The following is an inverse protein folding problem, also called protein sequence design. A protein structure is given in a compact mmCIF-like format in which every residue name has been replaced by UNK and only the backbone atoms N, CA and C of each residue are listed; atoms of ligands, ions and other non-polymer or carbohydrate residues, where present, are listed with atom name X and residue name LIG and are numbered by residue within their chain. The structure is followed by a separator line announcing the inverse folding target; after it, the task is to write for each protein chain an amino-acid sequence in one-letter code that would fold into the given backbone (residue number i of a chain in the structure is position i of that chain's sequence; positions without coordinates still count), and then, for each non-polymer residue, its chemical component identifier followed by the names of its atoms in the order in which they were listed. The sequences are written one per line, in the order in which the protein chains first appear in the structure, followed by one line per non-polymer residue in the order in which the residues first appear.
data_IF_949783192280
#
_entry.id   IF_949783192280
#
_cell.length_a   1.000
_cell.length_b   1.000
_cell.length_c   1.000
_cell.angle_alpha   90.00
_cell.angle_beta   90.00
_cell.angle_gamma   90.00
#
_symmetry.space_group_name_H-M   'P 1'
#
loop_
_entity.id
_entity.type
_entity.pdbx_description
1 polymer ?
#
# COMPACT_ATOMS: atom_id res chain seq x y z
N UNK A 1 -6.15 -3.13 14.66
CA UNK A 1 -7.21 -2.85 15.32
C UNK A 1 -6.57 -1.47 16.39
N UNK A 2 -5.55 -1.99 16.97
CA UNK A 2 -5.05 -1.04 18.45
C UNK A 2 -4.95 0.75 17.50
N UNK A 3 -4.81 0.47 16.16
CA UNK A 3 -4.69 1.79 16.39
C UNK A 3 -6.06 2.63 15.44
N UNK A 4 -7.05 1.62 15.55
CA UNK A 4 -8.32 2.49 15.12
C UNK A 4 -8.96 2.47 16.38
N UNK A 5 -8.83 1.87 17.38
CA UNK A 5 -9.04 2.01 18.71
C UNK A 5 -8.74 3.41 19.31
N UNK A 6 -7.27 3.48 19.19
CA UNK A 6 -6.34 4.69 19.50
C UNK A 6 -7.00 6.03 18.78
N UNK A 7 -7.21 6.16 17.47
CA UNK A 7 -7.47 7.06 16.58
C UNK A 7 -9.32 7.79 17.29
N UNK A 8 -10.40 6.47 17.13
CA UNK A 8 -11.49 6.74 17.72
C UNK A 8 -11.36 7.05 19.10
N UNK A 9 -11.07 6.32 20.04
CA UNK A 9 -10.99 6.78 21.24
C UNK A 9 -10.69 8.41 21.62
N UNK A 10 -9.08 8.89 21.00
CA UNK A 10 -8.62 9.67 20.90
C UNK A 10 -9.00 11.02 19.93
N UNK A 11 -10.61 10.93 19.27
CA UNK A 11 -10.90 11.88 18.50
C UNK A 11 -9.74 12.35 17.54
N UNK A 12 -8.85 10.87 16.63
CA UNK A 12 -7.65 11.93 16.17
C UNK A 12 -8.12 11.45 14.45
N UNK A 13 -8.19 12.18 13.98
CA UNK A 13 -8.53 12.72 12.15
C UNK A 13 -6.95 11.57 11.42
N UNK A 14 -5.59 12.19 11.89
CA UNK A 14 -4.53 11.75 11.63
C UNK A 14 -4.47 9.65 12.01
N UNK A 15 -4.95 9.54 13.07
CA UNK A 15 -4.69 8.18 13.30
C UNK A 15 -5.51 7.63 13.32
N UNK A 16 -7.04 7.77 12.54
CA UNK A 16 -7.69 6.71 12.00
C UNK A 16 -7.37 6.47 10.45
N UNK A 17 -6.35 7.76 9.77
CA UNK A 17 -5.67 7.53 8.42
C UNK A 17 -4.51 6.68 8.54
N UNK A 18 -3.73 6.92 9.47
CA UNK A 18 -2.74 5.93 9.72
C UNK A 18 -3.38 4.50 10.13
N UNK A 19 -4.19 4.41 10.70
CA UNK A 19 -4.98 3.14 10.76
C UNK A 19 -5.22 2.43 9.76
N UNK A 20 -6.26 3.12 8.82
CA UNK A 20 -6.64 2.89 7.86
C UNK A 20 -5.48 2.36 6.85
N UNK A 21 -4.30 3.09 6.57
CA UNK A 21 -2.99 2.51 5.85
C UNK A 21 -2.41 1.09 6.58
N UNK A 22 -2.10 1.33 7.56
CA UNK A 22 -1.45 -0.10 7.89
C UNK A 22 -2.43 -1.18 8.01
N UNK A 23 -3.73 -1.27 7.39
CA UNK A 23 -5.12 -2.28 7.46
C UNK A 23 -4.88 -2.76 6.34
N UNK A 24 -4.34 -1.52 5.26
CA UNK A 24 -4.06 -1.64 3.67
C UNK A 24 -3.25 -3.00 3.47
N UNK A 25 -1.88 -2.35 4.09
CA UNK A 25 -0.65 -3.13 3.87
C UNK A 25 -0.73 -4.49 4.17
N UNK A 26 -1.24 -4.48 5.30
CA UNK A 26 -1.99 -5.81 6.42
C UNK A 26 -3.04 -6.61 5.07
N UNK A 27 -3.82 -6.07 4.19
CA UNK A 27 -4.61 -6.91 3.89
C UNK A 27 -4.19 -6.91 2.50
N UNK A 28 -3.10 -6.24 1.54
CA UNK A 28 -2.54 -7.06 0.40
C UNK A 28 -1.37 -7.85 1.22
N UNK A 29 -0.97 -8.07 2.45
CA UNK A 29 -0.12 -9.03 2.23
C UNK A 29 -1.11 -10.20 2.71
N UNK A 30 -2.59 -10.68 3.07
CA UNK A 30 -3.04 -11.76 2.98
C UNK A 30 -3.47 -11.75 1.91
N UNK A 31 -4.08 -11.00 1.17
CA UNK A 31 -4.23 -10.93 -0.84
C UNK A 31 -2.66 -11.93 -1.40
N UNK A 32 -1.86 -11.37 -1.13
CA UNK A 32 -0.44 -11.89 -1.76
C UNK A 32 -0.45 -13.62 -1.01
N UNK A 33 -1.13 -13.67 -0.28
CA UNK A 33 -0.55 -14.81 0.55
C UNK A 33 -1.53 -15.73 -0.03
N UNK A 34 -3.29 -15.27 0.33
CA UNK A 34 -4.18 -16.20 -0.09
C UNK A 34 -4.17 -16.45 -1.66
N UNK A 35 -3.85 -15.50 -2.43
CA UNK A 35 -4.65 -15.45 -3.65
C UNK A 35 -2.89 -16.47 -4.65
N UNK A 36 -2.12 -16.53 -4.36
CA UNK A 36 -0.82 -16.97 -4.48
C UNK A 36 -0.64 -18.30 -4.49
N UNK A 37 -1.76 -18.74 -3.47
CA UNK A 37 -1.91 -19.73 -2.80
C UNK A 37 -3.06 -20.62 -4.29
N UNK A 38 -4.11 -19.78 -4.63
CA UNK A 38 -5.45 -20.12 -5.70
C UNK A 38 -4.68 -20.28 -6.61
N UNK A 39 -3.97 -19.01 -7.11
CA UNK A 39 -3.46 -18.72 -8.51
C UNK A 39 -2.44 -19.46 -8.88
N UNK A 40 -2.43 -20.95 -7.69
CA UNK A 40 -1.26 -21.68 -8.08
C UNK A 40 -1.67 -23.21 -8.37
N UNK A 41 -3.03 -22.73 -8.32
CA UNK A 41 -3.91 -24.43 -9.07
C UNK A 41 -3.86 -24.67 -10.12
N UNK A 42 -3.32 -25.49 -11.03
CA UNK A 42 -3.20 -25.70 -12.12
C UNK A 42 -4.14 -25.54 -12.81
N UNK A 43 -4.43 -25.83 -14.35
CA UNK A 43 -5.64 -25.56 -15.00
C UNK A 43 -6.66 -26.91 -15.03
N UNK A 44 -8.24 -26.21 -15.18
CA UNK A 44 -9.35 -27.09 -14.90
C UNK A 44 -9.80 -27.35 -15.96
N UNK A 45 -11.21 -27.82 -15.96
CA UNK A 45 -11.99 -27.95 -17.53
C UNK A 45 -12.66 -26.39 -17.37
N UNK A 46 -13.03 -25.78 -16.38
CA UNK A 46 -13.31 -24.25 -16.78
C UNK A 46 -12.33 -22.94 -16.61
N UNK A 47 -11.41 -23.65 -16.56
CA UNK A 47 -10.33 -22.08 -16.79
C UNK A 47 -8.62 -23.13 -17.64
N UNK A 48 -8.74 -23.27 -18.62
CA UNK A 48 -7.90 -23.73 -19.38
C UNK A 48 -6.35 -22.88 -19.15
N UNK A 49 -6.38 -21.73 -18.98
CA UNK A 49 -4.95 -20.45 -18.21
C UNK A 49 -5.40 -20.92 -17.25
N UNK A 50 -5.75 -21.61 -16.39
CA UNK A 50 -5.17 -21.76 -14.71
C UNK A 50 -6.07 -20.87 -13.85
N UNK A 51 -5.82 -20.48 -12.77
CA UNK A 51 -6.17 -19.46 -11.57
C UNK A 51 -5.95 -18.33 -11.38
N UNK A 52 -4.80 -18.04 -12.44
CA UNK A 52 -3.97 -16.34 -11.56
C UNK A 52 -4.33 -15.09 -11.93
N UNK A 53 -5.38 -15.07 -12.70
CA UNK A 53 -6.24 -13.83 -12.90
C UNK A 53 -7.48 -13.65 -11.40
N UNK A 54 -7.56 -14.67 -10.50
CA UNK A 54 -7.77 -14.92 -9.34
C UNK A 54 -7.29 -13.24 -8.53
N UNK A 55 -6.04 -13.45 -8.51
CA UNK A 55 -5.54 -12.64 -7.97
C UNK A 55 -5.49 -11.44 -8.39
N UNK A 56 -5.76 -10.93 -9.39
CA UNK A 56 -5.33 -9.19 -10.27
C UNK A 56 -7.08 -9.13 -9.61
N UNK A 57 -7.48 -9.88 -9.93
CA UNK A 57 -9.18 -9.20 -9.29
C UNK A 57 -9.77 -9.06 -8.08
N UNK A 58 -8.85 -9.74 -7.34
CA UNK A 58 -9.11 -9.63 -5.82
C UNK A 58 -7.91 -7.98 -5.58
N UNK A 59 -6.72 -7.74 -5.92
CA UNK A 59 -6.39 -6.67 -6.56
C UNK A 59 -6.79 -5.29 -6.52
N UNK A 60 -7.65 -5.91 -7.69
CA UNK A 60 -8.99 -4.62 -8.36
C UNK A 60 -9.67 -4.17 -6.92
N UNK A 61 -10.72 -4.94 -6.63
CA UNK A 61 -11.18 -4.93 -5.39
C UNK A 61 -10.93 -4.38 -4.06
N UNK A 62 -9.86 -4.67 -3.81
CA UNK A 62 -9.07 -4.23 -2.42
C UNK A 62 -8.66 -2.30 -2.88
N UNK A 63 -7.53 -2.28 -3.81
CA UNK A 63 -8.17 -1.19 -4.68
C UNK A 63 -9.07 0.04 -4.88
N UNK A 64 -9.65 -0.45 -5.36
CA UNK A 64 -11.20 0.38 -5.47
C UNK A 64 -11.53 0.66 -3.81
N UNK A 65 -11.84 -0.72 -2.46
CA UNK A 65 -12.03 -0.27 -1.69
C UNK A 65 -10.98 0.88 -1.05
N UNK A 66 -9.98 0.56 -0.67
CA UNK A 66 -9.06 1.75 -0.44
C UNK A 66 -8.74 2.77 -1.06
N UNK A 67 -9.37 2.82 -2.33
CA UNK A 67 -9.85 4.23 -3.44
C UNK A 67 -10.48 4.94 -2.54
N UNK A 68 -12.01 4.20 -2.53
CA UNK A 68 -12.93 4.97 -1.50
C UNK A 68 -12.82 5.57 -0.41
N UNK A 69 -12.30 4.82 0.50
CA UNK A 69 -11.57 5.01 1.89
C UNK A 69 -11.02 6.45 1.88
N UNK A 70 -9.20 6.33 1.40
CA UNK A 70 -8.72 7.28 1.25
C UNK A 70 -9.12 8.69 0.80
N UNK A 71 -9.97 8.77 -0.04
CA UNK A 71 -11.10 10.19 -0.61
C UNK A 71 -11.97 10.60 0.34
N UNK A 72 -12.79 9.34 0.94
CA UNK A 72 -13.31 9.75 2.52
C UNK A 72 -12.73 10.52 3.59
N UNK A 73 -11.74 9.86 3.50
CA UNK A 73 -10.16 10.62 4.93
C UNK A 73 -10.19 12.04 4.20
N UNK A 74 -9.86 12.04 3.07
CA UNK A 74 -9.34 13.33 2.09
C UNK A 74 -10.29 14.79 2.50
N UNK A 75 -11.70 13.69 2.32
CA UNK A 75 -12.21 14.59 2.41
C UNK A 75 -12.89 14.96 4.02
N UNK A 76 -13.42 14.06 4.89
CA UNK A 76 -13.19 14.17 6.25
C UNK A 76 -11.86 15.91 6.76
N UNK A 77 -11.09 15.27 6.30
CA UNK A 77 -10.11 16.08 6.64
C UNK A 77 -10.07 17.45 5.93
N UNK A 78 -10.24 18.01 4.61
CA UNK A 78 -10.68 19.03 4.05
C UNK A 78 -11.91 20.08 4.78
N UNK A 79 -12.73 18.96 5.26
CA UNK A 79 -14.73 19.90 5.59
C UNK A 79 -13.36 20.01 6.98
N UNK A 80 -13.15 20.04 8.10
CA UNK A 80 -12.29 19.91 9.25
C UNK A 80 -11.41 20.79 9.13
N UNK A 81 -10.78 21.13 8.40
CA UNK A 81 -9.91 22.14 8.43
C UNK A 81 -10.55 23.16 7.86
N UNK A 82 -11.57 23.39 7.07
CA UNK A 82 -12.32 24.38 6.45
C UNK A 82 -13.25 24.82 7.77
N UNK A 83 -13.46 23.81 8.89
CA UNK A 83 -14.00 24.42 10.11
C UNK A 83 -13.10 25.11 10.85
N UNK A 84 -12.09 24.70 10.99
CA UNK A 84 -11.22 25.90 11.84
C UNK A 84 -10.85 26.56 11.53
N UNK A 85 -10.55 27.10 10.02
CA UNK A 85 -10.11 28.32 9.63
C UNK A 85 -11.59 29.21 9.64
N UNK A 86 -12.71 28.78 9.71
CA UNK A 86 -13.99 29.61 9.99
C UNK A 86 -13.92 29.91 11.65
N UNK A 87 -13.05 29.18 12.89
CA UNK A 87 -13.47 29.14 13.80
C UNK A 87 -14.09 28.37 14.49
N UNK A 88 -14.62 27.42 14.33
CA UNK A 88 -15.42 26.58 14.78
C UNK A 88 -14.26 25.41 15.21
N UNK A 89 -14.54 25.63 16.77
CA UNK A 89 -13.72 24.45 17.51
C UNK A 89 -13.55 23.02 16.93
N UNK A 90 -12.55 22.61 16.84
CA UNK A 90 -12.39 21.26 16.73
C UNK A 90 -12.29 20.29 18.37
N UNK A 91 -12.32 19.37 18.22
CA UNK A 91 -12.67 18.36 19.19
C UNK A 91 -10.59 18.32 18.91
N UNK A 92 -10.01 17.96 20.40
CA UNK A 92 -8.90 18.15 20.52
C UNK A 92 -8.24 16.56 20.41
N UNK A 93 -7.37 16.41 20.20
CA UNK A 93 -6.91 15.11 19.56
C UNK A 93 -6.27 14.91 21.22
N UNK A 94 -6.89 12.94 21.39
CA UNK A 94 -6.40 12.69 23.07
C UNK A 94 -5.43 11.67 23.13
N UNK A 95 -4.26 11.98 24.44
CA UNK A 95 -2.92 11.45 24.63
C UNK A 95 -3.19 10.08 23.93
N UNK A 96 -3.94 9.37 24.06
CA UNK A 96 -3.94 8.07 23.63
C UNK A 96 -4.01 8.11 21.99
N UNK A 97 -4.21 8.76 21.09
CA UNK A 97 -4.02 8.65 19.50
C UNK A 97 -2.67 8.93 19.65
N UNK A 98 -1.59 9.99 20.52
CA UNK A 98 -0.25 10.05 20.42
C UNK A 98 0.69 9.31 20.50
N UNK A 99 0.18 8.35 22.06
CA UNK A 99 1.09 7.41 22.65
C UNK A 99 0.89 6.10 21.68
N UNK A 100 -0.16 6.29 20.65
CA UNK A 100 -0.68 4.96 19.79
C UNK A 100 0.63 5.49 18.27
N UNK A 101 0.38 6.13 18.09
CA UNK A 101 1.33 6.76 17.05
C UNK A 101 2.62 6.51 17.78
N UNK A 102 2.99 6.67 18.53
CA UNK A 102 4.45 6.70 18.52
C UNK A 102 4.99 5.50 18.72
N UNK A 103 4.08 4.35 19.45
CA UNK A 103 4.76 2.73 19.64
C UNK A 103 4.27 2.57 18.03
N UNK A 104 3.66 2.90 16.86
CA UNK A 104 3.23 2.17 15.77
C UNK A 104 4.75 2.82 15.31
N UNK A 105 5.63 3.99 15.08
CA UNK A 105 6.71 3.99 14.52
C UNK A 105 7.88 2.99 15.22
N UNK A 106 7.94 3.18 17.03
CA UNK A 106 8.79 2.29 17.33
C UNK A 106 8.49 0.42 16.74
N UNK A 107 7.19 0.14 16.56
CA UNK A 107 7.07 -0.98 16.04
C UNK A 107 7.43 -1.28 14.50
N UNK A 108 6.89 -0.08 13.64
CA UNK A 108 7.90 -0.24 12.52
C UNK A 108 9.05 -0.08 12.19
N UNK A 109 9.77 0.65 12.82
CA UNK A 109 11.76 0.96 12.95
C UNK A 109 11.69 -0.24 13.35
N UNK A 110 11.18 -1.10 14.60
CA UNK A 110 11.99 -2.26 14.82
C UNK A 110 11.55 -3.64 13.75
N UNK A 111 10.65 -3.56 13.27
CA UNK A 111 10.33 -4.01 11.90
C UNK A 111 11.15 -4.14 11.19
N UNK A 112 11.50 -2.91 10.32
CA UNK A 112 12.49 -2.35 9.41
C UNK A 112 14.21 -3.15 9.79
N UNK A 113 14.03 -2.36 11.09
CA UNK A 113 16.01 -3.54 11.90
C UNK A 113 15.95 -4.80 11.84
N UNK A 114 14.97 -5.76 12.28
CA UNK A 114 14.92 -6.94 12.07
C UNK A 114 14.83 -7.72 10.49
N UNK A 115 14.10 -7.45 9.60
CA UNK A 115 13.62 -7.71 8.70
C UNK A 115 15.30 -7.33 7.45
N UNK A 116 15.90 -5.92 7.83
CA UNK A 116 16.93 -5.92 7.39
C UNK A 116 17.94 -6.63 7.37
N UNK A 117 18.23 -7.08 8.53
CA UNK A 117 19.00 -7.78 9.57
C UNK A 117 19.51 -9.44 8.50
N UNK A 118 17.98 -9.75 8.73
CA UNK A 118 17.80 -10.92 8.01
C UNK A 118 18.29 -11.21 6.87
N UNK A 119 17.51 -9.67 5.80
CA UNK A 119 17.88 -9.77 4.62
C UNK A 119 19.19 -9.98 4.08
N UNK A 120 20.32 -8.84 5.38
CA UNK A 120 21.44 -9.05 4.74
C UNK A 120 22.25 -10.49 5.13
N UNK A 121 21.82 -11.08 6.11
CA UNK A 121 22.20 -11.96 6.57
C UNK A 121 21.90 -13.10 5.31
N UNK A 122 20.77 -13.59 5.13
CA UNK A 122 20.46 -14.26 4.14
C UNK A 122 20.84 -13.76 2.38
N UNK A 123 21.53 -12.53 2.30
CA UNK A 123 22.20 -12.30 0.90
C UNK A 123 20.90 -11.99 -0.16
N UNK A 124 19.44 -11.88 0.36
CA UNK A 124 18.34 -11.57 -0.33
C UNK A 124 18.16 -10.31 -0.65
N UNK A 125 18.03 -9.40 -1.71
CA UNK A 125 17.81 -8.39 -2.14
C UNK A 125 16.56 -7.66 -1.71
N UNK A 126 15.46 -8.66 -2.26
CA UNK A 126 13.71 -8.55 -2.08
C UNK A 126 13.81 -8.21 -0.72
N UNK A 127 14.05 -9.16 0.19
CA UNK A 127 14.24 -8.73 1.89
C UNK A 127 14.66 -7.86 2.50
N UNK A 128 15.62 -7.51 1.56
CA UNK A 128 16.45 -6.13 2.38
C UNK A 128 15.11 -5.18 1.62
N UNK A 129 14.79 -5.10 0.50
CA UNK A 129 13.60 -4.41 -0.02
C UNK A 129 12.56 -4.04 0.63
N UNK A 130 11.90 -4.71 0.67
CA UNK A 130 10.75 -5.19 2.13
C UNK A 130 10.95 -4.47 3.60
N UNK A 131 12.31 -4.42 3.82
CA UNK A 131 12.48 -3.61 5.16
C UNK A 131 12.68 -2.33 4.65
N UNK A 132 12.91 -1.70 3.24
CA UNK A 132 13.04 -0.23 3.32
C UNK A 132 11.63 0.10 3.37
N UNK A 133 10.39 -1.01 2.59
CA UNK A 133 9.04 -0.03 2.67
C UNK A 133 8.64 -0.32 3.91
N UNK A 134 8.75 -1.02 5.21
CA UNK A 134 8.97 -1.13 6.25
C UNK A 134 9.18 0.32 6.86
N UNK A 135 10.15 1.18 6.56
CA UNK A 135 10.97 2.33 6.97
C UNK A 135 10.22 3.79 6.62
N UNK A 136 9.57 3.60 5.13
CA UNK A 136 9.06 4.35 4.54
C UNK A 136 7.51 4.63 5.30
N UNK A 137 7.03 3.32 5.81
CA UNK A 137 5.43 3.84 6.57
C UNK A 137 5.75 4.03 8.23
N UNK A 138 7.07 4.00 8.62
CA UNK A 138 7.97 4.48 9.68
C UNK A 138 7.27 6.27 9.97
N UNK A 139 8.06 6.61 8.24
CA UNK A 139 8.27 7.61 7.84
C UNK A 139 6.72 8.31 8.33
N UNK A 140 5.94 7.98 7.26
CA UNK A 140 4.55 8.74 7.42
C UNK A 140 3.83 7.93 8.41
N UNK A 141 3.84 7.43 9.24
CA UNK A 141 3.78 7.80 10.99
C UNK A 141 4.04 8.86 11.77
N UNK A 142 5.74 9.22 11.13
CA UNK A 142 6.35 10.32 12.16
C UNK A 142 5.42 11.73 11.70
N UNK A 143 4.56 11.65 10.38
CA UNK A 143 3.61 12.81 9.71
C UNK A 143 2.29 12.76 10.66
N UNK A 144 1.86 11.62 10.97
CA UNK A 144 0.87 11.78 11.65
C UNK A 144 1.03 11.99 12.96
N UNK A 145 2.14 11.26 14.05
CA UNK A 145 2.56 11.71 15.37
C UNK A 145 2.80 13.19 15.46
N UNK A 146 3.44 13.75 14.47
CA UNK A 146 3.55 15.33 14.40
C UNK A 146 2.19 16.07 14.79
N UNK A 147 1.44 16.01 13.63
CA UNK A 147 0.16 16.36 13.39
C UNK A 147 -0.83 15.83 14.70
N UNK A 148 -0.73 15.08 15.44
CA UNK A 148 -1.40 14.72 16.36
C UNK A 148 -0.96 15.58 17.88
N UNK A 149 0.95 15.43 18.10
CA UNK A 149 1.19 16.45 19.31
C UNK A 149 1.37 17.33 19.14
N UNK A 150 1.36 18.37 17.98
CA UNK A 150 1.32 19.70 17.36
C UNK A 150 -0.20 20.13 18.10
N UNK A 151 -1.33 19.14 17.86
CA UNK A 151 -2.39 20.00 17.89
C UNK A 151 -2.62 19.58 19.23
N UNK A 152 -1.92 18.76 20.44
CA UNK A 152 -2.39 18.64 21.88
C UNK A 152 -1.05 19.72 22.42
N UNK A 153 -0.08 20.05 22.00
CA UNK A 153 0.84 20.57 22.49
C UNK A 153 0.86 22.18 22.19
N UNK A 154 0.35 22.69 20.99
CA UNK A 154 0.62 23.94 20.96
C UNK A 154 -0.81 24.68 21.54
N UNK A 155 -1.87 23.84 21.67
CA UNK A 155 -3.14 24.53 22.40
C UNK A 155 -4.29 24.64 21.22
N UNK A 156 -5.52 24.92 21.45
CA UNK A 156 -6.72 25.05 20.72
C UNK A 156 -6.59 25.56 19.17
N UNK A 157 -5.57 26.75 18.80
CA UNK A 157 -5.66 26.89 17.62
C UNK A 157 -4.54 25.97 16.79
N UNK A 158 -4.11 25.02 17.15
CA UNK A 158 -3.10 24.23 16.82
C UNK A 158 -3.89 22.96 16.47
N UNK A 159 -5.09 22.50 16.76
CA UNK A 159 -6.11 21.63 16.51
C UNK A 159 -6.42 20.94 14.99
N UNK A 160 -6.28 21.98 14.37
CA UNK A 160 -5.97 21.70 12.97
C UNK A 160 -4.88 20.99 12.33
N UNK A 161 -3.91 20.69 13.04
CA UNK A 161 -2.55 20.15 12.39
C UNK A 161 -3.04 18.44 12.11
N UNK A 162 -4.18 18.14 13.47
CA UNK A 162 -4.90 17.01 13.13
C UNK A 162 -5.40 16.26 11.91
N UNK A 163 -6.23 17.16 11.38
CA UNK A 163 -7.20 17.30 10.00
C UNK A 163 -5.96 17.18 8.34
N UNK A 164 -4.84 18.22 8.94
CA UNK A 164 -3.97 18.49 8.10
C UNK A 164 -3.38 17.40 7.85
N UNK A 165 -2.60 16.51 9.07
CA UNK A 165 -1.91 15.25 8.70
C UNK A 165 -2.47 14.09 8.33
N UNK A 166 -3.89 14.42 8.64
CA UNK A 166 -5.02 13.17 7.75
C UNK A 166 -5.19 13.48 6.44
N UNK A 167 -5.30 14.60 5.64
CA UNK A 167 -5.13 14.67 4.37
C UNK A 167 -3.51 14.25 4.00
N UNK A 168 -2.46 14.75 4.42
CA UNK A 168 -1.28 14.31 3.95
C UNK A 168 -1.22 12.53 3.66
N UNK A 169 -1.22 12.15 4.85
CA UNK A 169 -1.44 10.41 4.42
C UNK A 169 -3.03 10.11 3.87
N UNK A 170 -3.89 10.41 3.34
CA UNK A 170 -4.99 10.32 2.61
C UNK A 170 -4.34 10.19 1.22
N UNK A 171 -3.10 10.96 0.75
CA UNK A 171 -2.88 11.18 -0.12
C UNK A 171 -1.75 9.96 -0.56
N UNK A 172 -1.21 9.50 0.20
CA UNK A 172 -0.46 8.35 0.25
C UNK A 172 -1.37 6.83 0.24
N UNK A 173 -2.28 7.19 1.01
CA UNK A 173 -3.62 5.90 0.60
C UNK A 173 -3.98 6.03 -0.99
N UNK A 174 -4.57 6.79 -1.18
CA UNK A 174 -4.78 7.25 -2.92
C UNK A 174 -3.96 6.92 -3.81
N UNK A 175 -2.49 7.24 -3.66
CA UNK A 175 -1.35 7.54 -4.69
C UNK A 175 -1.05 5.84 -4.56
N UNK A 176 -0.99 5.00 -3.47
CA UNK A 176 -1.13 3.71 -3.31
C UNK A 176 -2.32 3.54 -4.30
N UNK A 177 -3.52 3.17 -3.40
CA UNK A 177 -4.50 2.32 -4.50
C UNK A 177 -4.23 2.80 -5.94
N UNK A 178 -4.30 4.09 -6.55
CA UNK A 178 -4.51 4.32 -7.90
C UNK A 178 -3.03 3.32 -8.34
N UNK A 179 -2.01 3.39 -8.04
CA UNK A 179 -0.77 2.48 -8.47
C UNK A 179 -1.59 0.91 -8.27
N UNK A 180 -1.73 0.09 -7.58
CA UNK A 180 -2.78 -0.75 -7.18
C UNK A 180 -3.64 -0.96 -8.43
N UNK A 181 -4.53 -0.32 -8.21
CA UNK A 181 -5.72 -0.30 -9.83
C UNK A 181 -4.80 -0.34 -11.09
N UNK A 182 -3.95 0.78 -11.12
CA UNK A 182 -3.09 0.54 -12.76
C UNK A 182 -2.40 -0.54 -12.96
N UNK A 183 -1.52 -1.27 -11.99
CA UNK A 183 -1.13 -2.30 -12.30
C UNK A 183 -2.17 -3.67 -12.77
N UNK A 184 -3.27 -3.60 -12.11
CA UNK A 184 -4.34 -4.68 -12.48
C UNK A 184 -5.01 -4.06 -13.02
N UNK A 185 -5.10 -3.60 -13.71
CA UNK A 185 -6.02 -2.99 -14.99
C UNK A 185 -4.92 -3.00 -15.99
N UNK A 186 -4.07 -3.03 -16.30
CA UNK A 186 -2.52 -3.14 -17.24
C UNK A 186 -2.99 -4.85 -17.05
N UNK A 187 -2.67 -5.47 -16.14
CA UNK A 187 -2.91 -7.27 -16.37
C UNK A 187 -4.28 -7.70 -16.78
N UNK A 188 -5.18 -6.66 -16.54
CA UNK A 188 -6.45 -7.88 -16.73
C UNK A 188 -6.85 -7.24 -18.43
N UNK A 189 -6.03 -6.01 -19.06
CA UNK A 189 -5.95 -5.98 -20.65
C UNK A 189 -4.85 -5.96 -21.55
N UNK A 190 -4.13 -7.69 -20.61
CA UNK A 190 -3.16 -8.15 -21.09
C UNK A 190 -1.84 -7.25 -21.81
N UNK A 191 -1.31 -6.31 -21.47
CA UNK A 191 -0.62 -5.81 -20.88
C UNK A 191 0.87 -6.58 -21.52
N UNK A 192 1.77 -6.60 -22.85
CA UNK A 192 3.13 -6.84 -22.88
C UNK A 192 4.38 -6.58 -21.68
N UNK A 193 4.60 -7.36 -21.27
CA UNK A 193 6.06 -7.39 -20.48
C UNK A 193 6.94 -6.30 -21.07
N UNK A 194 7.48 -5.94 -20.25
CA UNK A 194 8.93 -4.73 -20.16
C UNK A 194 9.75 -4.76 -21.47
N UNK A 195 9.65 -4.15 -22.43
CA UNK A 195 11.00 -4.33 -22.94
C UNK A 195 12.12 -5.15 -23.11
N UNK A 196 12.69 -4.53 -22.00
CA UNK A 196 14.20 -5.63 -21.75
C UNK A 196 13.71 -7.57 -21.55
N UNK A 197 12.81 -7.38 -20.69
CA UNK A 197 12.02 -8.93 -20.93
C UNK A 197 12.12 -9.60 -22.16
N UNK A 198 11.53 -8.55 -23.08
CA UNK A 198 10.57 -9.37 -24.43
C UNK A 198 11.83 -9.45 -25.19
N UNK A 199 13.06 -8.17 -25.24
CA UNK A 199 14.40 -8.62 -25.90
C UNK A 199 14.96 -9.96 -25.50
N UNK A 200 15.14 -10.15 -24.27
CA UNK A 200 16.04 -11.18 -23.45
C UNK A 200 15.20 -12.25 -23.90
N UNK A 201 14.07 -12.42 -24.59
CA UNK A 201 13.35 -13.83 -24.70
C UNK A 201 13.73 -13.94 -25.93
N UNK A 202 14.10 -12.63 -27.16
CA UNK A 202 13.89 -12.79 -28.09
C UNK A 202 15.48 -13.19 -28.47
N UNK A 203 16.33 -12.68 -27.74
CA UNK A 203 18.04 -13.56 -27.92
C UNK A 203 17.80 -14.95 -27.76
N UNK A 204 17.65 -15.34 -26.26
CA UNK A 204 17.61 -16.71 -25.97
C UNK A 204 16.99 -17.53 -26.91
N UNK A 205 15.70 -17.37 -27.80
CA UNK A 205 15.19 -18.04 -28.60
C UNK A 205 16.41 -18.17 -30.27
N UNK A 206 16.60 -16.84 -30.59
CA UNK A 206 17.58 -16.74 -32.15
C UNK A 206 18.88 -17.71 -31.53
N UNK A 207 19.31 -17.92 -30.18
CA UNK A 207 20.96 -18.42 -29.94
C UNK A 207 20.45 -19.87 -30.57
N UNK A 208 18.94 -20.43 -30.47
CA UNK A 208 18.36 -22.07 -31.30
C UNK A 208 18.86 -21.52 -32.54
N UNK A 209 19.64 -22.82 -33.23
CA UNK A 209 20.77 -23.08 -34.21
C UNK A 209 19.53 -23.09 -35.29
N UNK A 210 18.12 -23.91 -35.18
CA UNK A 210 17.43 -23.64 -36.56
C UNK A 210 16.36 -22.44 -36.35
N UNK A 211 16.82 -21.57 -35.68
CA UNK A 211 15.57 -20.31 -35.45
C UNK A 211 16.17 -18.97 -36.35
N UNK A 212 15.67 -18.67 -37.35
CA UNK A 212 16.48 -17.68 -38.47
C UNK A 212 15.50 -16.27 -37.97
N UNK A 213 14.66 -16.00 -37.48
CA UNK A 213 14.26 -15.07 -36.57
C UNK A 213 12.85 -14.87 -36.11
N UNK A 214 12.45 -14.35 -35.16
CA UNK A 214 11.09 -14.07 -34.20
C UNK A 214 10.08 -12.90 -34.63
N UNK A 215 9.40 -13.21 -35.12
CA UNK A 215 8.32 -12.66 -35.53
C UNK A 215 6.76 -12.22 -34.53
N UNK A 216 6.34 -10.99 -34.25
CA UNK A 216 4.91 -10.97 -33.67
C UNK A 216 4.96 -11.76 -32.55
N UNK A 217 5.86 -11.21 -31.51
CA UNK A 217 6.31 -11.95 -30.36
C UNK A 217 4.71 -11.22 -29.65
N UNK A 218 4.07 -11.97 -28.60
CA UNK A 218 3.12 -11.42 -27.64
C UNK A 218 3.45 -11.95 -26.17
N UNK A 219 3.22 -11.34 -25.73
CA UNK A 219 3.73 -11.16 -24.03
C UNK A 219 2.78 -10.90 -22.76
N UNK A 220 2.18 -11.77 -22.20
CA UNK A 220 1.22 -11.00 -20.79
C UNK A 220 1.96 -11.71 -19.79
N UNK A 221 1.07 -11.30 -18.36
CA UNK A 221 1.03 -11.79 -17.23
C UNK A 221 -0.41 -12.38 -17.13
N UNK A 222 -0.41 -13.62 -16.05
CA UNK A 222 -1.04 -14.49 -15.57
C UNK A 222 -1.07 -14.70 -14.36
N UNK A 223 -1.08 -13.18 -12.98
CA UNK A 223 -0.96 -13.72 -11.96
C UNK A 223 0.69 -13.66 -11.78
N UNK A 224 1.25 -14.52 -10.94
CA UNK A 224 2.54 -14.98 -11.27
C UNK A 224 3.26 -15.79 -12.46
N UNK A 225 2.53 -15.99 -13.12
CA UNK A 225 2.86 -16.32 -14.50
C UNK A 225 3.28 -15.79 -15.25
N UNK A 226 4.21 -16.05 -16.75
CA UNK A 226 4.08 -15.45 -18.10
C UNK A 226 3.88 -16.04 -19.26
N UNK A 227 3.18 -15.91 -19.85
CA UNK A 227 2.66 -16.61 -20.82
C UNK A 227 2.76 -15.44 -22.58
#
# INVERSE_FOLDING_TARGET
VLKFAAGILGNSAAMIADAVHSLSDFLTDIIVMVFVHIGNKPEDKDHDYGHGKYETLASAIIGMALLMVGVMICYDGVVKTYHAIQGIALTKPGWIALIAALASIVLKEWAYQFTAAVGKKVGSQAVVANAWHHRSDALSSIGTALGIGGAILLGAKWTVLDPIAAIIVSFFIIGASLRLLKQTVDELMERSLPDDIEEEIIRIAEEEPCVSSIHHLRTRRIGNNIA
#
